data_IF_935400728095
#
_entry.id   IF_935400728095
#
_cell.length_a   1.000
_cell.length_b   1.000
_cell.length_c   1.000
_cell.angle_alpha   90.00
_cell.angle_beta   90.00
_cell.angle_gamma   90.00
#
_symmetry.space_group_name_H-M   'P 1'
#
loop_
_entity.id
_entity.type
_entity.pdbx_description
1 polymer ?
#
# COMPACT_ATOMS: atom_id res chain seq x y z
N UNK A 1 4.27 7.06 -20.11
CA UNK A 1 3.47 6.23 -18.63
C UNK A 1 1.87 6.74 -18.98
N UNK A 2 1.62 5.75 -18.54
CA UNK A 2 -0.07 5.83 -18.04
C UNK A 2 -0.44 5.50 -17.07
N UNK A 3 -1.58 6.05 -16.56
CA UNK A 3 -2.10 5.87 -15.05
C UNK A 3 -3.14 5.25 -15.33
N UNK A 4 -3.47 3.87 -14.76
CA UNK A 4 -4.50 3.07 -15.13
C UNK A 4 -5.52 3.12 -13.73
N UNK A 5 -6.97 3.41 -14.04
CA UNK A 5 -7.84 3.14 -12.82
C UNK A 5 -9.12 2.52 -12.62
N UNK A 6 -9.46 1.29 -12.18
CA UNK A 6 -10.57 0.87 -12.34
C UNK A 6 -11.90 0.88 -11.20
N UNK A 7 -12.53 1.48 -12.20
CA UNK A 7 -13.76 2.27 -11.73
C UNK A 7 -15.28 1.42 -12.22
N UNK A 8 -15.90 0.60 -11.39
CA UNK A 8 -16.75 -0.48 -11.73
C UNK A 8 -16.14 -1.37 -13.12
N UNK A 9 -16.98 -1.40 -14.11
CA UNK A 9 -16.35 -2.05 -15.01
C UNK A 9 -15.89 -1.48 -16.44
N UNK A 10 -15.42 0.04 -15.55
CA UNK A 10 -14.76 0.60 -16.99
C UNK A 10 -13.27 0.66 -16.14
N UNK A 11 -12.12 0.72 -17.07
CA UNK A 11 -10.93 0.76 -16.81
C UNK A 11 -11.01 2.67 -17.49
N UNK A 12 -10.34 3.06 -16.34
CA UNK A 12 -10.10 4.60 -17.03
C UNK A 12 -8.29 5.00 -16.65
N UNK A 13 -8.12 5.20 -18.36
CA UNK A 13 -6.86 5.67 -18.90
C UNK A 13 -6.77 6.86 -18.96
N UNK A 14 -5.10 7.45 -18.03
CA UNK A 14 -4.48 8.65 -18.45
C UNK A 14 -3.28 8.48 -18.45
N UNK A 15 -3.26 10.04 -19.43
CA UNK A 15 -1.40 9.91 -19.66
C UNK A 15 -1.16 10.80 -18.97
N UNK A 16 0.02 10.12 -18.17
CA UNK A 16 1.02 10.43 -17.23
C UNK A 16 1.82 11.48 -18.19
N UNK A 17 1.33 13.27 -17.31
CA UNK A 17 2.49 13.79 -18.07
C UNK A 17 3.01 14.40 -16.85
N UNK A 18 4.73 14.66 -17.10
CA UNK A 18 5.73 14.89 -16.11
C UNK A 18 5.58 16.27 -15.57
N UNK A 19 5.37 16.60 -14.60
CA UNK A 19 5.22 17.77 -14.07
C UNK A 19 6.89 18.39 -13.03
N UNK A 20 7.24 19.76 -13.48
CA UNK A 20 8.19 20.61 -12.16
C UNK A 20 6.96 21.47 -11.04
N UNK A 21 7.53 20.97 -9.72
CA UNK A 21 7.06 21.70 -8.88
C UNK A 21 7.38 23.40 -8.76
N UNK A 22 7.32 24.58 -9.14
CA UNK A 22 7.46 25.32 -9.65
C UNK A 22 6.97 26.87 -8.32
N UNK A 23 8.19 27.33 -7.88
CA UNK A 23 7.33 28.23 -6.80
C UNK A 23 7.38 29.79 -7.28
N UNK A 24 6.92 30.59 -7.48
CA UNK A 24 7.10 31.99 -7.99
C UNK A 24 7.40 32.72 -6.61
N UNK A 25 8.12 33.64 -6.81
CA UNK A 25 8.00 34.37 -5.36
C UNK A 25 6.86 34.85 -5.17
N UNK A 26 6.78 34.79 -3.62
CA UNK A 26 5.39 35.42 -2.66
C UNK A 26 4.29 34.87 -3.46
N UNK A 27 4.20 33.59 -3.08
CA UNK A 27 3.21 32.43 -2.54
C UNK A 27 2.40 31.64 -3.70
N UNK A 28 2.88 31.07 -5.14
CA UNK A 28 1.74 30.21 -5.38
C UNK A 28 2.74 29.35 -6.13
N UNK A 29 2.25 27.64 -5.76
CA UNK A 29 3.30 26.45 -6.20
C UNK A 29 2.36 26.19 -7.37
N UNK A 30 2.73 25.68 -8.41
CA UNK A 30 2.42 25.54 -9.85
C UNK A 30 2.79 24.22 -10.14
N UNK A 31 2.20 23.02 -10.71
CA UNK A 31 3.15 21.97 -11.36
C UNK A 31 2.59 22.66 -13.02
N UNK A 32 3.90 22.47 -13.17
CA UNK A 32 4.55 22.97 -14.91
C UNK A 32 4.50 21.74 -15.51
N UNK A 33 4.16 21.76 -16.63
CA UNK A 33 4.66 20.46 -17.67
C UNK A 33 6.15 20.37 -17.54
N UNK A 34 6.79 19.40 -17.24
CA UNK A 34 8.38 19.40 -17.48
C UNK A 34 8.69 18.60 -18.92
N UNK A 35 9.65 19.09 -19.52
CA UNK A 35 10.57 18.32 -20.71
C UNK A 35 10.39 16.80 -20.99
N UNK A 36 11.35 16.81 -19.81
CA UNK A 36 11.80 14.97 -19.74
C UNK A 36 10.71 14.40 -19.15
N UNK A 37 10.66 13.15 -19.26
CA UNK A 37 10.28 12.11 -17.74
C UNK A 37 11.31 11.23 -17.99
N UNK A 38 12.02 11.36 -16.81
CA UNK A 38 13.48 10.29 -16.78
C UNK A 38 12.54 8.79 -15.96
N UNK A 39 13.47 7.88 -16.21
CA UNK A 39 13.28 6.08 -15.49
C UNK A 39 13.64 5.59 -15.24
N UNK A 40 14.52 5.21 -13.70
CA UNK A 40 15.47 4.14 -13.96
C UNK A 40 15.10 3.06 -13.22
N UNK A 41 15.04 2.29 -14.54
CA UNK A 41 15.16 0.68 -14.00
C UNK A 41 15.84 -0.23 -13.37
N UNK A 42 16.26 -0.17 -12.33
CA UNK A 42 17.29 -0.80 -11.44
C UNK A 42 17.30 -2.55 -11.26
N UNK A 43 18.02 -3.03 -12.16
CA UNK A 43 17.81 -4.70 -11.85
C UNK A 43 18.13 -4.80 -10.25
N UNK A 44 16.81 -5.17 -9.89
CA UNK A 44 16.57 -5.95 -8.14
C UNK A 44 17.55 -7.51 -8.47
N UNK A 45 17.97 -7.93 -8.01
CA UNK A 45 19.18 -9.26 -7.06
C UNK A 45 17.97 -10.43 -7.02
N UNK A 46 16.91 -10.14 -6.77
CA UNK A 46 15.50 -11.00 -6.97
C UNK A 46 14.69 -10.86 -7.49
N UNK A 47 13.68 -12.43 -7.55
CA UNK A 47 11.77 -12.36 -7.79
C UNK A 47 11.35 -11.48 -7.07
N UNK A 48 11.02 -10.28 -7.38
CA UNK A 48 9.47 -9.73 -6.38
C UNK A 48 8.95 -10.64 -6.74
N UNK A 49 7.92 -11.11 -5.33
CA UNK A 49 6.92 -12.30 -4.99
C UNK A 49 5.46 -11.75 -5.51
N UNK A 50 4.58 -12.46 -6.72
CA UNK A 50 3.61 -11.73 -6.82
C UNK A 50 2.57 -11.81 -6.19
N UNK A 51 1.79 -10.60 -5.69
CA UNK A 51 0.66 -10.35 -4.66
C UNK A 51 -0.37 -9.80 -5.56
N UNK A 52 -1.37 -10.54 -5.10
CA UNK A 52 -2.76 -10.76 -5.26
C UNK A 52 -3.66 -10.25 -4.42
N UNK A 53 -4.94 -9.41 -4.60
CA UNK A 53 -5.66 -9.19 -3.81
C UNK A 53 -6.57 -10.49 -3.82
N UNK A 54 -7.19 -11.47 -2.67
CA UNK A 54 -7.94 -12.27 -2.82
C UNK A 54 -9.47 -11.94 -2.74
N UNK A 55 -10.18 -11.20 -3.63
CA UNK A 55 -11.05 -10.21 -3.93
C UNK A 55 -11.32 -9.81 -5.57
N UNK A 56 -12.77 -10.20 -6.29
CA UNK A 56 -12.73 -10.09 -7.20
C UNK A 56 -13.37 -8.44 -7.16
N UNK A 57 -13.94 -8.17 -6.14
CA UNK A 57 -13.74 -6.34 -6.40
C UNK A 57 -14.13 -5.87 -5.04
N UNK A 58 -14.83 -4.77 -4.54
CA UNK A 58 -14.41 -3.91 -3.15
C UNK A 58 -14.49 -4.81 -1.87
N UNK A 59 -13.68 -4.46 -0.76
CA UNK A 59 -13.64 -5.06 0.46
C UNK A 59 -14.65 -4.23 1.36
N UNK A 60 -15.89 -5.76 1.10
CA UNK A 60 -17.01 -4.47 1.98
C UNK A 60 -16.44 -4.93 3.67
N UNK A 61 -16.10 -3.32 4.26
CA UNK A 61 -16.37 -3.29 5.60
C UNK A 61 -17.61 -2.61 6.49
N UNK A 62 -18.26 -3.38 7.62
CA UNK A 62 -19.46 -3.09 7.86
C UNK A 62 -19.03 -1.52 8.88
N UNK A 63 -19.52 -0.94 8.53
CA UNK A 63 -19.45 0.86 9.68
C UNK A 63 -19.57 -0.12 11.14
N UNK A 64 -18.67 0.55 11.88
CA UNK A 64 -17.86 0.02 12.99
C UNK A 64 -17.23 -0.88 13.72
N UNK A 65 -17.77 -2.07 12.45
CA UNK A 65 -17.08 -3.50 12.04
C UNK A 65 -15.42 -4.07 11.58
N UNK A 66 -15.50 -4.76 11.47
CA UNK A 66 -14.20 -5.26 11.03
C UNK A 66 -14.30 -6.60 10.26
N UNK A 67 -13.23 -6.55 8.60
CA UNK A 67 -13.18 -7.01 7.89
C UNK A 67 -12.27 -7.67 7.61
N UNK A 68 -11.82 -8.97 7.15
CA UNK A 68 -10.90 -9.97 6.93
C UNK A 68 -10.22 -9.45 5.39
N UNK A 69 -8.96 -9.35 5.13
CA UNK A 69 -8.61 -9.28 3.88
C UNK A 69 -7.12 -10.29 3.81
N UNK A 70 -7.14 -10.62 2.50
CA UNK A 70 -6.19 -11.59 2.39
C UNK A 70 -5.67 -11.32 1.11
N UNK A 71 -3.94 -10.99 1.21
CA UNK A 71 -3.07 -11.70 0.02
C UNK A 71 -2.61 -12.48 -0.23
N UNK A 72 -2.84 -12.94 -1.94
CA UNK A 72 -2.02 -14.42 -2.01
C UNK A 72 -0.51 -13.96 -2.38
N UNK A 73 0.11 -14.87 -2.20
CA UNK A 73 1.88 -14.16 -2.41
C UNK A 73 2.05 -15.87 -1.85
N UNK A 74 3.39 -16.06 -2.94
CA UNK A 74 4.29 -17.19 -2.14
C UNK A 74 5.15 -17.24 -1.13
N UNK A 75 4.45 -18.39 -0.32
CA UNK A 75 5.31 -18.79 1.19
C UNK A 75 7.00 -18.09 1.42
N UNK A 76 7.24 -17.38 2.01
CA UNK A 76 8.53 -17.01 1.80
C UNK A 76 8.72 -16.55 3.71
N UNK A 77 9.95 -17.17 4.11
CA UNK A 77 10.05 -16.58 5.50
C UNK A 77 10.07 -14.75 5.58
N UNK A 78 10.46 -14.17 4.58
CA UNK A 78 10.34 -12.42 4.72
C UNK A 78 8.81 -12.65 4.91
N UNK A 79 7.95 -12.83 5.05
CA UNK A 79 6.42 -12.80 5.44
C UNK A 79 6.50 -12.86 7.33
N UNK A 80 7.11 -13.40 7.67
CA UNK A 80 7.18 -13.38 9.42
C UNK A 80 7.97 -12.01 9.69
N UNK A 81 8.44 -11.13 8.87
CA UNK A 81 9.78 -10.10 9.47
C UNK A 81 9.07 -9.18 8.81
N UNK A 82 7.71 -8.73 8.29
CA UNK A 82 7.04 -7.48 7.51
C UNK A 82 5.76 -7.14 8.89
N UNK A 83 5.78 -6.01 8.28
CA UNK A 83 5.04 -4.76 9.20
C UNK A 83 3.93 -4.58 8.09
N UNK A 84 2.71 -3.45 8.29
CA UNK A 84 1.93 -3.15 7.33
C UNK A 84 1.76 -1.80 7.93
N UNK A 85 1.40 -0.95 7.35
CA UNK A 85 1.32 0.34 7.78
C UNK A 85 0.07 0.87 6.35
N UNK A 86 -0.90 1.41 7.15
CA UNK A 86 -1.78 2.59 6.30
C UNK A 86 -1.02 3.82 5.51
N UNK A 87 -0.66 3.99 4.78
CA UNK A 87 -0.45 5.21 3.93
C UNK A 87 -1.39 6.24 3.76
N UNK A 88 -1.58 7.24 4.17
CA UNK A 88 -2.30 8.27 4.54
C UNK A 88 -4.11 8.01 4.95
N UNK A 89 -4.49 7.21 5.49
CA UNK A 89 -5.67 6.08 5.57
C UNK A 89 -6.45 7.47 5.79
N UNK A 90 -8.10 7.29 5.70
CA UNK A 90 -9.70 7.98 5.82
C UNK A 90 -9.29 7.78 7.25
N UNK A 91 -9.44 8.84 7.92
CA UNK A 91 -9.91 8.79 9.56
C UNK A 91 -11.32 8.21 9.54
N UNK A 92 -10.33 7.52 10.72
CA UNK A 92 -11.63 5.96 11.43
C UNK A 92 -11.16 5.09 10.66
N UNK A 93 -9.94 4.32 10.06
CA UNK A 93 -9.98 3.31 9.09
C UNK A 93 -8.52 2.82 9.79
N UNK A 94 -8.71 1.37 10.35
CA UNK A 94 -7.65 1.15 11.15
C UNK A 94 -6.90 -0.16 10.57
N UNK A 95 -5.99 -1.13 10.72
CA UNK A 95 -5.18 -2.41 10.14
C UNK A 95 -4.86 -2.93 11.06
N UNK A 96 -5.19 -3.88 11.74
CA UNK A 96 -4.63 -5.08 12.76
C UNK A 96 -4.35 -6.81 12.43
N UNK A 97 -3.93 -7.43 13.13
CA UNK A 97 -3.64 -8.73 13.26
C UNK A 97 -3.33 -8.99 11.77
N UNK A 98 -2.28 -8.96 11.83
CA UNK A 98 -1.50 -8.98 10.56
C UNK A 98 -1.23 -10.83 10.70
N UNK A 99 -1.35 -11.74 10.00
CA UNK A 99 -1.02 -13.50 10.16
C UNK A 99 -0.64 -13.80 8.61
N UNK A 100 0.43 -14.60 8.70
CA UNK A 100 0.98 -15.17 7.89
C UNK A 100 0.19 -16.30 7.92
N UNK A 101 -0.88 -16.67 7.00
CA UNK A 101 -1.37 -17.96 6.66
C UNK A 101 -1.04 -18.88 5.03
N UNK A 102 -1.61 -19.99 5.22
CA UNK A 102 -0.58 -20.76 3.71
C UNK A 102 -0.70 -20.02 2.44
N UNK A 103 -1.79 -19.62 2.24
CA UNK A 103 -2.45 -18.97 1.11
C UNK A 103 -1.81 -17.98 0.82
N UNK A 104 -0.95 -17.32 1.85
CA UNK A 104 -0.24 -15.32 1.79
C UNK A 104 -0.49 -15.19 2.98
N UNK A 105 -1.27 -13.23 3.21
CA UNK A 105 -0.77 -12.76 4.12
C UNK A 105 -2.30 -12.55 3.99
N UNK A 106 -2.69 -12.49 5.53
CA UNK A 106 -3.74 -11.98 6.06
C UNK A 106 -4.04 -10.77 7.14
N UNK A 107 -5.02 -9.72 7.19
CA UNK A 107 -5.34 -8.87 8.73
C UNK A 107 -6.43 -8.38 8.06
N UNK A 108 -6.51 -7.84 9.55
CA UNK A 108 -8.40 -7.54 9.16
C UNK A 108 -8.24 -5.70 8.98
N UNK A 109 -8.94 -5.17 8.19
CA UNK A 109 -9.65 -3.35 8.81
C UNK A 109 -10.95 -3.49 9.18
N UNK A 110 -10.44 -2.34 10.10
CA UNK A 110 -11.72 -1.93 11.20
C UNK A 110 -12.12 -0.59 10.61
N UNK A 111 -13.61 -0.17 10.66
CA UNK A 111 -14.08 0.69 10.26
C UNK A 111 -14.80 1.62 11.42
N UNK A 112 -14.04 2.67 12.09
CA UNK A 112 -14.89 3.21 13.17
C UNK A 112 -16.09 3.82 12.95
N UNK A 113 -17.16 3.67 13.72
CA UNK A 113 -18.59 4.13 13.93
C UNK A 113 -18.50 5.21 13.53
N UNK A 114 -18.01 6.22 14.33
CA UNK A 114 -18.59 7.49 14.25
C UNK A 114 -17.85 8.33 12.75
N UNK A 115 -16.72 7.62 12.68
CA UNK A 115 -15.66 8.84 12.15
C UNK A 115 -15.92 8.35 10.29
N UNK A 116 -16.60 6.93 10.25
CA UNK A 116 -17.01 6.42 8.66
C UNK A 116 -18.66 6.22 8.23
N UNK A 117 -18.61 6.97 7.67
CA UNK A 117 -20.58 6.48 7.09
C UNK A 117 -20.87 5.93 5.92
N UNK A 118 -21.85 5.29 5.98
CA UNK A 118 -21.79 3.87 5.13
C UNK A 118 -22.62 4.31 3.68
N UNK A 119 -21.41 3.97 2.61
CA UNK A 119 -21.46 4.30 1.27
C UNK A 119 -19.89 4.69 1.02
N UNK A 120 -19.10 5.20 1.93
CA UNK A 120 -18.09 5.68 1.68
C UNK A 120 -17.24 4.62 0.89
N UNK A 121 -16.62 4.68 0.00
CA UNK A 121 -15.56 3.82 -0.93
C UNK A 121 -14.43 4.73 -1.34
N UNK A 122 -13.63 4.11 -1.27
CA UNK A 122 -11.88 4.47 -1.71
C UNK A 122 -10.61 3.47 -1.97
N UNK A 123 -9.43 3.55 -2.01
CA UNK A 123 -8.64 2.82 -2.65
C UNK A 123 -7.72 2.86 -1.34
N UNK A 124 -7.57 1.86 -0.37
CA UNK A 124 -6.32 1.89 0.29
C UNK A 124 -5.09 1.66 -0.32
N UNK A 125 -3.80 2.23 0.56
CA UNK A 125 -2.55 2.22 0.07
C UNK A 125 -1.98 1.50 1.22
N UNK A 126 -1.30 0.54 1.15
CA UNK A 126 -0.57 -0.33 2.33
C UNK A 126 0.98 -0.50 2.01
N UNK A 127 1.38 0.07 2.55
CA UNK A 127 2.75 0.11 2.66
C UNK A 127 3.69 -0.72 3.57
N UNK A 128 4.60 -1.77 2.96
CA UNK A 128 5.18 -2.95 3.90
C UNK A 128 6.80 -2.67 4.16
N UNK A 129 6.70 -2.68 5.60
CA UNK A 129 7.89 -2.74 6.48
C UNK A 129 8.52 -4.00 6.16
N UNK A 130 9.98 -3.98 6.61
CA UNK A 130 10.66 -5.14 6.94
C UNK A 130 11.12 -4.89 8.34
N UNK A 131 11.05 -5.22 9.19
CA UNK A 131 11.70 -5.31 10.55
C UNK A 131 12.96 -6.55 10.64
N UNK A 132 14.19 -6.31 10.48
CA UNK A 132 15.25 -7.13 10.46
C UNK A 132 16.78 -6.87 11.11
N UNK A 133 17.39 -7.65 11.80
CA UNK A 133 18.41 -7.85 12.30
C UNK A 133 19.93 -7.81 11.36
N UNK A 134 20.65 -7.13 10.52
CA UNK A 134 21.57 -7.80 9.72
C UNK A 134 22.71 -8.62 10.63
N UNK A 135 23.13 -9.24 9.49
CA UNK A 135 24.34 -10.31 10.31
C UNK A 135 25.53 -9.47 10.95
N UNK A 136 25.85 -10.31 11.53
CA UNK A 136 26.81 -9.71 12.50
C UNK A 136 27.97 -10.16 11.25
N UNK A 137 28.84 -8.70 11.28
CA UNK A 137 30.35 -8.79 10.74
C UNK A 137 30.77 -8.92 11.56
N UNK A 138 32.49 -10.22 11.34
CA UNK A 138 33.27 -10.04 12.21
C UNK A 138 34.24 -8.46 12.52
N UNK A 139 34.64 -8.29 13.16
CA UNK A 139 35.50 -6.81 13.41
C UNK A 139 34.25 -5.36 13.97
N UNK A 140 33.14 -5.97 13.92
CA UNK A 140 32.05 -4.63 13.70
C UNK A 140 31.21 -4.80 14.90
N UNK A 141 30.77 -3.63 15.31
CA UNK A 141 29.84 -3.62 16.32
C UNK A 141 28.62 -4.66 16.28
N UNK A 142 27.94 -4.84 17.63
CA UNK A 142 26.97 -5.97 17.20
C UNK A 142 25.49 -5.10 16.57
N UNK A 143 25.18 -5.95 15.24
CA UNK A 143 23.46 -5.17 14.36
C UNK A 143 22.46 -4.84 15.23
N UNK A 144 21.98 -3.83 15.44
CA UNK A 144 20.87 -3.29 15.36
C UNK A 144 19.77 -3.17 14.47
N UNK A 145 18.43 -3.78 15.17
CA UNK A 145 17.43 -3.69 14.33
C UNK A 145 17.11 -2.75 13.14
N UNK A 146 17.03 -2.79 12.60
CA UNK A 146 16.92 -2.10 10.98
C UNK A 146 15.29 -2.35 10.47
N UNK A 147 15.06 -0.83 10.35
CA UNK A 147 13.84 -0.61 9.83
C UNK A 147 13.14 -0.29 8.19
N UNK A 148 13.24 -0.79 7.21
CA UNK A 148 13.21 -0.60 5.89
C UNK A 148 11.40 -0.79 4.97
N UNK A 149 11.75 0.16 4.04
CA UNK A 149 10.43 0.14 3.41
C UNK A 149 10.96 -1.13 2.39
N UNK A 150 9.86 -2.22 1.13
CA UNK A 150 9.64 -2.71 1.13
C UNK A 150 8.71 -2.46 -0.26
N UNK A 151 8.33 -1.16 -0.26
CA UNK A 151 7.28 -1.01 -1.20
C UNK A 151 6.12 -1.02 -0.78
N UNK A 152 4.80 -1.21 -1.54
CA UNK A 152 3.47 -1.22 -1.40
C UNK A 152 3.08 -2.15 -1.91
N UNK A 153 1.57 -2.52 -1.09
CA UNK A 153 1.46 -3.76 -1.57
C UNK A 153 0.13 -3.10 -3.18
N UNK A 154 -0.50 -3.89 -3.72
CA UNK A 154 -1.64 -3.39 -4.90
C UNK A 154 -2.65 -2.62 -4.19
N UNK A 155 -3.24 -1.57 -4.76
CA UNK A 155 -4.45 -0.72 -3.99
C UNK A 155 -5.69 -1.54 -3.84
N UNK A 156 -6.21 -1.32 -2.25
CA UNK A 156 -7.70 -2.28 -1.91
C UNK A 156 -8.68 -0.95 -1.86
N UNK A 157 -9.23 -1.08 -3.14
CA UNK A 157 -10.66 -0.91 -3.17
C UNK A 157 -11.39 -0.90 -2.30
N UNK A 158 -12.15 -0.09 -1.14
CA UNK A 158 -13.11 -1.16 -0.19
C UNK A 158 -14.67 0.05 -0.46
N UNK A 159 -15.08 -0.57 0.36
CA UNK A 159 -16.56 0.05 0.25
C UNK A 159 -17.30 -0.10 1.79
N UNK A 160 -17.59 1.14 2.74
CA UNK A 160 -18.19 1.23 3.91
C UNK A 160 -19.35 0.44 4.03
N UNK A 161 -19.96 -0.24 4.72
CA UNK A 161 -21.85 -0.97 4.25
C UNK A 161 -22.32 -0.69 5.32
N UNK A 162 -23.59 -0.84 5.63
CA UNK A 162 -24.54 -0.91 6.72
C UNK A 162 -24.30 -2.34 7.72
N UNK A 163 -24.50 -2.21 8.62
CA UNK A 163 -24.25 -3.63 9.44
C UNK A 163 -25.74 -3.96 9.28
#
# INVERSE_FOLDING_TARGET
MEGHAHMNEQTIIHQAVPADDVMQAFLYRHLVPAQELLVLIQKTRGRVPTIELASDGPICIPAGGSTQVLFKTQRSSILKEIQLELNEPPKGLTLHDVNVVPEGLEFQLKADKDAMQSGFADNLIIEVFREFTPRQQEGKPAPQKRRASMGFFPAIPIKIVQQ
#
